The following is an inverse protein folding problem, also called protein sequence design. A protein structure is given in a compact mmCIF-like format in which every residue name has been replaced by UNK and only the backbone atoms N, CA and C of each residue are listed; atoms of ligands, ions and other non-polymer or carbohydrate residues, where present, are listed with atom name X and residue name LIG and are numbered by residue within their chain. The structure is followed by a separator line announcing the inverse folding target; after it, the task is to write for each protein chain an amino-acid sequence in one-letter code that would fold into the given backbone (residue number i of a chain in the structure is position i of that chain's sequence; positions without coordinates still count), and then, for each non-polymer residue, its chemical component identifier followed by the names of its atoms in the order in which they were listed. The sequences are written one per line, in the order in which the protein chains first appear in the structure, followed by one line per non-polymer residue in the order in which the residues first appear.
data_IF_611200156094
#
_entry.id   IF_611200156094
#
_cell.length_a   1.000
_cell.length_b   1.000
_cell.length_c   1.000
_cell.angle_alpha   90.00
_cell.angle_beta   90.00
_cell.angle_gamma   90.00
#
_symmetry.space_group_name_H-M   'P 1'
#
loop_
_entity.id
_entity.type
_entity.pdbx_description
1 polymer ?
#
# COMPACT_ATOMS: atom_id res chain seq x y z
N UNK A 1 -3.08 46.31 -8.60
CA UNK A 1 -1.57 46.13 -8.02
C UNK A 1 -1.56 46.01 -6.71
N UNK A 2 -1.52 44.99 -5.90
CA UNK A 2 -1.45 43.78 -4.78
C UNK A 2 -0.62 43.00 -4.88
N UNK A 3 0.43 42.65 -4.15
CA UNK A 3 1.34 41.20 -3.96
C UNK A 3 0.37 40.37 -3.15
N UNK A 4 0.07 39.25 -3.21
CA UNK A 4 -0.55 38.19 -2.32
C UNK A 4 0.92 37.20 -1.66
N UNK A 5 1.16 37.58 -1.15
CA UNK A 5 2.02 36.91 0.40
C UNK A 5 1.72 35.69 0.71
N UNK A 6 2.92 35.06 -0.37
CA UNK A 6 2.99 32.80 -0.43
C UNK A 6 3.46 32.84 1.06
N UNK A 7 2.53 32.38 1.83
CA UNK A 7 3.39 31.70 3.02
C UNK A 7 3.80 30.41 2.97
N UNK A 8 5.23 30.28 3.21
CA UNK A 8 5.89 29.18 2.85
C UNK A 8 5.81 28.06 3.95
N UNK A 9 4.98 27.54 4.60
CA UNK A 9 5.19 26.42 5.63
C UNK A 9 6.35 25.40 5.36
N UNK A 10 6.59 25.58 6.35
CA UNK A 10 8.55 24.56 6.34
C UNK A 10 7.69 23.17 6.52
N UNK A 11 7.93 22.29 5.63
CA UNK A 11 7.86 20.88 5.31
C UNK A 11 8.36 20.45 7.01
N UNK A 12 8.13 18.96 7.49
CA UNK A 12 8.49 18.77 8.44
C UNK A 12 9.80 18.02 8.61
N UNK A 13 10.57 17.81 7.40
CA UNK A 13 12.01 17.79 6.85
C UNK A 13 12.48 19.25 6.74
N UNK A 14 11.67 20.41 6.37
CA UNK A 14 12.92 21.67 7.13
C UNK A 14 13.25 21.74 8.03
N UNK A 15 12.80 21.22 9.60
CA UNK A 15 12.74 21.66 10.65
C UNK A 15 13.84 20.55 11.60
N UNK A 16 13.75 19.38 10.59
CA UNK A 16 14.71 18.37 10.54
C UNK A 16 16.39 18.91 10.21
N UNK A 17 16.25 19.43 8.82
CA UNK A 17 16.96 19.80 8.68
C UNK A 17 17.91 21.04 9.32
N UNK A 18 16.94 22.20 9.59
CA UNK A 18 17.32 23.34 10.12
C UNK A 18 18.32 23.08 11.96
N UNK A 19 17.66 22.10 12.22
CA UNK A 19 18.33 21.24 13.40
C UNK A 19 19.43 20.34 13.21
N UNK A 20 20.30 20.56 11.88
CA UNK A 20 21.62 19.69 11.76
C UNK A 20 22.62 20.65 12.07
N UNK A 21 23.26 21.06 12.86
CA UNK A 21 24.34 21.67 12.93
C UNK A 21 25.50 21.61 12.33
N UNK A 22 25.98 22.36 10.92
CA UNK A 22 26.74 22.21 10.15
C UNK A 22 28.25 22.03 10.55
N UNK A 23 28.70 22.85 11.90
CA UNK A 23 29.59 22.41 12.62
C UNK A 23 29.85 20.83 13.57
N UNK A 24 28.75 20.37 13.79
CA UNK A 24 28.93 19.05 14.19
C UNK A 24 28.80 18.01 13.30
N UNK A 25 29.18 18.10 12.40
CA UNK A 25 28.64 17.22 10.85
C UNK A 25 30.24 16.43 11.09
N UNK A 26 30.58 15.20 10.57
CA UNK A 26 32.35 14.94 10.04
C UNK A 26 32.03 14.93 8.76
N UNK A 27 33.21 15.72 8.78
CA UNK A 27 34.06 16.14 7.45
C UNK A 27 33.13 15.31 6.11
N UNK A 28 33.29 14.03 6.45
CA UNK A 28 32.90 12.93 5.56
C UNK A 28 31.39 13.11 4.92
N UNK A 29 30.48 13.85 5.72
CA UNK A 29 29.51 14.29 5.30
C UNK A 29 28.89 15.49 3.83
N UNK A 30 29.94 15.98 4.26
CA UNK A 30 30.14 17.14 3.12
C UNK A 30 29.83 16.80 1.45
N UNK A 31 30.51 15.65 1.27
CA UNK A 31 30.17 15.17 -0.38
C UNK A 31 28.48 14.98 -0.56
N UNK A 32 28.14 14.59 0.22
CA UNK A 32 26.37 13.99 0.69
C UNK A 32 25.28 14.83 0.79
N UNK A 33 25.68 15.09 1.73
CA UNK A 33 25.10 16.63 1.98
C UNK A 33 24.04 16.76 0.43
N UNK A 34 24.35 17.34 -0.75
CA UNK A 34 23.70 17.73 -1.70
C UNK A 34 23.13 16.73 -2.33
N UNK A 35 23.24 15.96 -2.75
CA UNK A 35 22.32 14.70 -2.70
C UNK A 35 21.78 14.45 -2.00
N UNK A 36 21.32 13.76 -0.63
CA UNK A 36 20.52 13.75 0.58
C UNK A 36 19.43 15.30 0.10
N UNK A 37 19.76 16.46 -0.15
CA UNK A 37 19.02 17.33 -0.48
C UNK A 37 17.98 17.48 -1.94
N UNK A 38 18.58 16.45 -3.31
CA UNK A 38 17.76 15.92 -4.48
C UNK A 38 16.70 14.78 -3.51
N UNK A 39 17.14 14.24 -2.77
CA UNK A 39 16.08 13.13 -2.57
C UNK A 39 14.91 13.88 -1.41
N UNK A 40 14.80 14.55 -0.95
CA UNK A 40 13.91 15.87 -0.14
C UNK A 40 12.31 15.64 -0.82
N UNK A 41 12.11 16.25 -2.26
CA UNK A 41 10.86 16.14 -2.93
C UNK A 41 10.27 14.61 -3.14
N UNK A 42 11.18 13.81 -2.91
CA UNK A 42 10.50 12.17 -2.96
C UNK A 42 10.43 11.63 -1.78
N UNK A 43 10.85 12.26 -0.45
CA UNK A 43 10.95 11.53 1.10
C UNK A 43 9.43 12.87 1.50
N UNK A 44 9.63 13.83 0.86
CA UNK A 44 8.67 15.27 1.40
C UNK A 44 7.03 15.03 0.66
N UNK A 45 7.04 14.12 -0.24
CA UNK A 45 5.78 13.94 -1.17
C UNK A 45 4.74 13.05 -0.39
N UNK A 46 4.72 12.74 0.72
CA UNK A 46 3.69 12.37 1.96
C UNK A 46 3.13 13.31 2.83
N UNK A 47 4.06 14.98 3.03
CA UNK A 47 3.65 15.92 3.85
C UNK A 47 3.10 17.11 3.48
N UNK A 48 1.95 16.99 2.33
CA UNK A 48 1.31 17.99 2.10
C UNK A 48 -0.50 18.07 1.67
N UNK A 49 -0.95 17.89 2.85
CA UNK A 49 -2.39 18.80 3.31
C UNK A 49 -3.23 18.28 4.50
N UNK A 50 -3.69 19.40 4.81
CA UNK A 50 -3.79 19.82 6.24
C UNK A 50 -5.49 18.87 6.95
N UNK A 51 -5.79 18.49 7.83
CA UNK A 51 -6.73 18.42 8.60
C UNK A 51 -7.48 19.36 9.36
N UNK A 52 -8.44 20.31 8.59
CA UNK A 52 -9.00 21.64 9.07
C UNK A 52 -10.32 21.27 8.69
N UNK A 53 -11.26 20.55 7.73
CA UNK A 53 -12.59 20.64 7.25
C UNK A 53 -13.62 19.58 7.26
N UNK A 54 -12.72 18.66 7.97
CA UNK A 54 -13.90 17.16 8.78
C UNK A 54 -15.18 17.70 9.92
N UNK A 55 -14.57 18.54 10.32
CA UNK A 55 -15.93 18.94 12.14
C UNK A 55 -17.06 19.40 11.80
N UNK A 56 -17.07 20.03 10.62
CA UNK A 56 -18.10 21.18 10.57
C UNK A 56 -19.44 20.52 10.17
N UNK A 57 -19.45 19.52 9.50
CA UNK A 57 -20.54 19.36 8.32
C UNK A 57 -21.17 17.95 8.80
N UNK A 58 -20.67 17.83 9.88
CA UNK A 58 -21.40 16.37 10.43
C UNK A 58 -22.47 16.48 11.79
N UNK A 59 -22.57 17.60 12.18
CA UNK A 59 -23.64 18.02 13.39
C UNK A 59 -25.01 17.91 12.40
N UNK A 60 -25.80 17.01 12.29
CA UNK A 60 -27.25 17.12 12.12
C UNK A 60 -27.49 15.89 10.79
N UNK A 61 -26.92 14.96 10.48
CA UNK A 61 -27.13 13.87 9.47
C UNK A 61 -27.94 12.11 10.46
N UNK A 62 -28.72 11.59 10.44
CA UNK A 62 -28.92 10.62 10.78
C UNK A 62 -28.13 9.62 10.85
N UNK A 63 -27.98 8.23 11.61
CA UNK A 63 -26.84 7.64 11.33
C UNK A 63 -26.32 6.54 10.43
N UNK A 64 -25.85 7.27 9.45
CA UNK A 64 -25.58 6.09 7.72
C UNK A 64 -24.20 5.72 7.92
N UNK A 65 -23.71 5.71 9.71
CA UNK A 65 -22.31 5.10 9.73
C UNK A 65 -22.68 3.61 10.02
N UNK A 66 -23.60 3.36 10.83
CA UNK A 66 -24.34 2.06 10.97
C UNK A 66 -24.21 1.42 9.37
N UNK A 67 -25.25 1.77 8.80
CA UNK A 67 -25.81 1.33 7.22
C UNK A 67 -24.16 1.26 6.20
N UNK A 68 -23.64 2.02 6.71
CA UNK A 68 -22.12 1.76 5.58
C UNK A 68 -21.62 0.62 6.10
N UNK A 69 -21.25 0.58 7.27
CA UNK A 69 -20.65 -0.61 8.22
C UNK A 69 -20.90 -2.27 7.19
N UNK A 70 -22.42 -2.38 7.44
CA UNK A 70 -23.03 -3.92 7.02
C UNK A 70 -22.73 -4.04 4.97
N UNK A 71 -22.36 -3.20 4.32
CA UNK A 71 -21.47 -2.95 3.02
C UNK A 71 -20.10 -3.00 2.74
N UNK A 72 -19.12 -2.76 3.94
CA UNK A 72 -17.95 -2.27 3.32
C UNK A 72 -16.67 -3.53 3.30
N UNK A 73 -16.19 -3.04 2.33
CA UNK A 73 -14.82 -3.95 1.87
C UNK A 73 -13.47 -3.71 2.91
N UNK A 74 -13.03 -4.31 3.35
CA UNK A 74 -11.88 -3.89 4.36
C UNK A 74 -10.44 -4.28 3.20
N UNK A 75 -9.94 -2.91 3.25
CA UNK A 75 -8.35 -2.94 2.25
C UNK A 75 -7.56 -3.04 3.40
N UNK A 76 -6.57 -4.35 3.22
CA UNK A 76 -5.58 -4.10 4.07
C UNK A 76 -3.75 -3.62 3.41
N UNK A 77 -3.12 -3.01 3.91
CA UNK A 77 -2.11 -2.24 3.49
C UNK A 77 -0.96 -2.45 4.52
N UNK A 78 0.16 -2.41 3.76
CA UNK A 78 1.82 -2.45 4.56
C UNK A 78 2.21 -1.05 4.79
N UNK A 79 1.68 -0.12 4.34
CA UNK A 79 2.15 1.28 4.44
C UNK A 79 1.36 2.71 4.40
N UNK A 80 1.68 3.25 5.15
CA UNK A 80 0.45 4.38 5.65
C UNK A 80 0.42 5.59 4.32
N UNK A 81 1.20 5.38 2.98
CA UNK A 81 0.44 6.16 2.37
C UNK A 81 -0.34 5.05 1.03
N UNK A 82 -0.08 3.96 1.02
CA UNK A 82 -0.96 3.14 0.52
C UNK A 82 -2.32 3.02 1.42
N UNK A 83 -2.48 3.41 2.48
CA UNK A 83 -3.87 3.50 3.22
C UNK A 83 -4.22 4.76 2.98
N UNK A 84 -3.15 5.83 2.73
CA UNK A 84 -4.22 6.92 2.03
C UNK A 84 -4.88 6.81 0.82
N UNK A 85 -3.99 6.18 0.25
CA UNK A 85 -4.88 5.65 -1.48
C UNK A 85 -5.88 5.18 -1.42
N UNK A 86 -5.43 3.87 -0.92
CA UNK A 86 -7.19 3.11 -0.50
C UNK A 86 -7.91 3.50 0.07
N UNK A 87 -8.47 4.72 0.72
CA UNK A 87 -9.28 5.30 1.26
C UNK A 87 -10.56 5.45 0.76
N UNK A 88 -11.30 5.65 1.54
CA UNK A 88 -12.63 5.59 0.87
C UNK A 88 -13.76 4.31 1.00
N UNK A 89 -12.94 3.33 1.80
CA UNK A 89 -13.42 1.81 2.51
C UNK A 89 -13.22 1.92 3.65
N UNK A 90 -13.03 1.07 4.63
CA UNK A 90 -12.43 0.15 5.81
C UNK A 90 -10.97 -0.01 5.47
N UNK A 91 -9.97 0.66 6.01
CA UNK A 91 -8.66 0.51 6.25
C UNK A 91 -7.68 0.02 7.20
N UNK A 92 -7.20 -0.81 7.15
CA UNK A 92 -6.20 -1.69 8.14
C UNK A 92 -4.57 -1.15 7.36
N UNK A 93 -3.78 -0.52 8.16
CA UNK A 93 -2.74 -0.56 8.27
C UNK A 93 -1.70 -0.29 9.62
N UNK A 94 -1.91 -1.56 10.14
CA UNK A 94 -1.33 -1.49 11.61
C UNK A 94 -0.06 -2.45 11.50
N UNK A 95 0.41 -2.54 10.73
CA UNK A 95 1.98 -3.35 10.90
C UNK A 95 1.20 -5.19 11.75
N UNK A 96 2.10 -4.81 13.03
CA UNK A 96 1.93 -6.26 13.86
C UNK A 96 0.22 -6.53 14.09
N UNK A 97 -0.11 -5.12 14.19
CA UNK A 97 -1.61 -6.11 14.74
C UNK A 97 -2.33 -6.00 13.30
N UNK A 98 -2.37 -5.94 12.30
CA UNK A 98 -3.51 -6.36 11.33
C UNK A 98 -3.99 -6.92 11.44
N UNK A 99 -3.29 -8.40 11.97
CA UNK A 99 -4.53 -9.40 12.49
C UNK A 99 -5.60 -8.99 13.37
N UNK A 100 -5.23 -8.32 14.67
CA UNK A 100 -6.31 -8.65 15.38
C UNK A 100 -7.44 -7.35 15.38
N UNK A 101 -6.81 -6.13 14.16
CA UNK A 101 -7.63 -5.39 13.76
C UNK A 101 -8.46 -5.48 12.33
N UNK A 102 -7.79 -6.77 11.83
CA UNK A 102 -8.64 -7.53 10.54
C UNK A 102 -9.98 -8.14 11.01
N UNK A 103 -9.63 -9.26 11.97
CA UNK A 103 -10.70 -9.52 12.54
C UNK A 103 -11.77 -8.97 13.37
N UNK A 104 -11.28 -7.78 14.16
CA UNK A 104 -12.35 -6.86 15.10
C UNK A 104 -13.11 -6.13 13.77
N UNK A 105 -12.83 -5.60 12.89
CA UNK A 105 -13.55 -5.41 11.50
C UNK A 105 -14.33 -6.26 11.28
N UNK A 106 -13.94 -7.26 10.24
CA UNK A 106 -14.72 -8.54 9.94
C UNK A 106 -15.92 -8.86 10.85
N UNK A 107 -15.53 -9.16 12.38
CA UNK A 107 -16.87 -9.20 13.24
C UNK A 107 -17.63 -7.85 13.33
N UNK A 108 -17.43 -6.67 12.86
CA UNK A 108 -18.11 -6.21 12.86
C UNK A 108 -19.23 -5.96 11.31
N UNK A 109 -18.89 -6.68 10.48
CA UNK A 109 -20.05 -7.18 9.35
C UNK A 109 -19.11 -7.18 7.83
N UNK A 110 -17.68 -7.19 7.88
CA UNK A 110 -17.57 -6.71 6.53
C UNK A 110 -18.31 -7.49 5.77
N UNK A 111 -17.80 -7.42 4.27
CA UNK A 111 -18.34 -7.93 3.17
C UNK A 111 -17.17 -8.83 2.31
N UNK A 112 -16.36 -8.18 2.33
CA UNK A 112 -14.75 -9.24 2.06
C UNK A 112 -13.20 -8.02 2.14
N UNK A 113 -12.74 -9.19 1.66
CA UNK A 113 -11.24 -8.28 1.91
C UNK A 113 -10.13 -7.98 1.20
N UNK A 114 -9.83 -7.49 0.52
CA UNK A 114 -8.70 -6.75 -0.61
C UNK A 114 -7.88 -6.50 0.47
N UNK A 115 -6.23 -7.20 -0.03
CA UNK A 115 -4.76 -6.66 -0.13
C UNK A 115 -4.41 -6.07 -1.26
N UNK A 116 -4.49 -4.51 -0.46
CA UNK A 116 -3.89 -3.35 -1.77
C UNK A 116 -2.57 -3.08 -1.44
N UNK A 117 -2.28 -2.08 -2.28
CA UNK A 117 -0.57 -1.89 -2.11
C UNK A 117 0.63 -1.97 -3.07
N UNK A 118 1.74 -2.03 -2.46
CA UNK A 118 3.27 -2.06 -3.38
C UNK A 118 3.81 -3.68 -3.03
N UNK A 119 4.33 -4.07 -4.00
CA UNK A 119 4.97 -5.33 -3.62
C UNK A 119 6.68 -5.49 -4.75
N UNK A 120 7.11 -6.07 -3.85
CA UNK A 120 8.27 -6.86 -4.48
C UNK A 120 8.31 -7.65 -5.74
N UNK A 121 9.06 -7.00 -6.86
CA UNK A 121 8.96 -8.33 -8.23
C UNK A 121 9.70 -9.40 -7.97
N UNK A 122 9.41 -10.55 -8.48
CA UNK A 122 10.05 -12.13 -8.64
C UNK A 122 10.78 -12.14 -9.86
N UNK A 123 9.40 -11.89 -10.74
CA UNK A 123 9.91 -12.23 -11.98
C UNK A 123 10.14 -11.59 -13.09
N UNK A 124 11.48 -11.31 -14.08
CA UNK A 124 12.72 -10.59 -14.37
C UNK A 124 11.89 -10.23 -15.03
N UNK A 125 10.55 -10.13 -15.46
CA UNK A 125 10.21 -9.16 -17.13
C UNK A 125 9.36 -8.32 -15.95
N UNK A 126 8.99 -7.82 -15.53
CA UNK A 126 7.88 -6.59 -14.42
C UNK A 126 8.22 -5.65 -14.22
N UNK A 127 7.97 -4.77 -14.67
CA UNK A 127 9.07 -3.11 -14.49
C UNK A 127 8.06 -2.46 -13.28
N UNK A 128 8.48 -2.08 -12.99
CA UNK A 128 7.75 -1.20 -11.80
C UNK A 128 6.55 0.05 -12.25
N UNK A 129 5.26 -0.03 -11.10
CA UNK A 129 4.37 0.40 -11.64
C UNK A 129 3.46 -0.54 -12.39
N UNK A 130 3.77 -1.86 -13.02
CA UNK A 130 3.01 -3.04 -13.19
C UNK A 130 2.48 -3.27 -11.94
N UNK A 131 0.76 -3.48 -12.50
CA UNK A 131 -0.51 -3.84 -11.44
C UNK A 131 0.02 -5.49 -11.61
N UNK A 132 0.11 -6.40 -10.72
CA UNK A 132 -0.51 -7.50 -10.76
C UNK A 132 -1.82 -7.76 -9.88
N UNK A 133 -2.98 -8.50 -10.57
CA UNK A 133 -3.55 -9.31 -9.65
C UNK A 133 -3.42 -10.90 -9.36
N UNK A 134 -3.91 -10.88 -8.18
CA UNK A 134 -3.31 -12.27 -6.90
C UNK A 134 -4.44 -12.92 -8.04
N UNK A 135 -3.83 -13.90 -8.94
CA UNK A 135 -4.74 -15.61 -8.66
C UNK A 135 -5.39 -16.64 -7.85
N UNK A 136 -4.02 -16.33 -6.80
CA UNK A 136 -3.56 -17.08 -5.40
C UNK A 136 -2.51 -16.14 -4.70
N UNK A 137 -3.13 -16.40 -3.41
CA UNK A 137 -1.35 -15.92 -2.38
C UNK A 137 -0.79 -17.80 -1.39
N UNK A 138 0.44 -17.10 -1.77
CA UNK A 138 0.75 -18.22 -1.48
C UNK A 138 1.88 -18.35 0.16
N UNK A 139 2.04 -19.28 0.72
CA UNK A 139 3.41 -18.61 1.86
C UNK A 139 4.06 -20.27 2.37
N UNK A 140 4.64 -19.84 2.77
CA UNK A 140 5.43 -21.54 3.67
C UNK A 140 4.64 -22.14 4.28
N UNK A 141 3.21 -21.73 4.60
CA UNK A 141 2.13 -22.30 5.22
C UNK A 141 0.94 -22.53 4.63
N UNK A 142 0.38 -22.07 3.75
CA UNK A 142 -0.34 -22.03 3.17
C UNK A 142 -1.15 -21.48 1.69
N UNK A 143 -1.55 -21.95 1.01
CA UNK A 143 -2.21 -21.65 -0.67
C UNK A 143 -3.71 -20.85 -0.09
N UNK A 144 -4.19 -19.71 -0.89
CA UNK A 144 -5.37 -19.71 -1.08
C UNK A 144 -5.54 -19.03 -2.32
N UNK A 145 -6.38 -19.82 -2.93
CA UNK A 145 -7.23 -18.67 -4.01
C UNK A 145 -7.98 -17.59 -3.53
N UNK A 146 -7.73 -16.76 -4.28
CA UNK A 146 -8.56 -15.55 -4.77
C UNK A 146 -10.08 -15.80 -5.13
N UNK A 147 -10.65 -14.62 -4.90
CA UNK A 147 -12.47 -15.11 -5.36
C UNK A 147 -12.25 -14.13 -6.70
N UNK A 148 -12.64 -15.11 -7.78
CA UNK A 148 -12.57 -15.19 -9.22
C UNK A 148 -13.73 -14.11 -9.55
N UNK A 149 -14.28 -13.50 -9.12
CA UNK A 149 -15.35 -12.81 -9.74
C UNK A 149 -14.81 -11.38 -9.34
N UNK A 150 -14.37 -11.12 -8.33
CA UNK A 150 -13.85 -9.52 -7.61
C UNK A 150 -12.74 -10.07 -8.48
N UNK A 151 -11.55 -10.72 -8.38
CA UNK A 151 -10.13 -10.44 -9.38
C UNK A 151 -10.48 -10.57 -10.90
N UNK A 152 -11.59 -11.15 -11.34
CA UNK A 152 -11.99 -10.57 -13.14
C UNK A 152 -12.31 -9.00 -12.83
N UNK A 153 -12.90 -8.35 -11.66
CA UNK A 153 -13.59 -6.84 -11.76
C UNK A 153 -12.35 -6.31 -11.28
N UNK A 154 -11.52 -6.84 -10.96
CA UNK A 154 -10.22 -6.40 -10.92
C UNK A 154 -9.37 -5.96 -12.16
N UNK A 155 -9.60 -7.16 -12.85
CA UNK A 155 -8.30 -6.63 -14.22
C UNK A 155 -9.72 -6.67 -15.30
N UNK A 156 -10.84 -6.29 -15.04
CA UNK A 156 -11.20 -5.46 -16.12
C UNK A 156 -11.02 -4.02 -15.57
N UNK A 157 -11.07 -3.75 -14.60
CA UNK A 157 -11.02 -1.77 -14.02
C UNK A 157 -9.33 -1.76 -14.68
N UNK A 158 -8.52 -2.70 -14.50
CA UNK A 158 -6.89 -2.46 -14.42
C UNK A 158 -6.30 -2.99 -15.73
N UNK A 159 -6.56 -1.80 -16.85
CA UNK A 159 -6.38 -2.65 -18.27
C UNK A 159 -5.03 -3.03 -18.03
N UNK A 160 -4.02 -4.19 -18.51
CA UNK A 160 -2.74 -4.80 -18.58
C UNK A 160 -2.14 -4.99 -17.32
N UNK A 161 -3.12 -5.06 -16.01
CA UNK A 161 -2.27 -6.15 -15.08
C UNK A 161 -2.16 -7.59 -15.29
N UNK A 162 -1.46 -7.82 -14.85
CA UNK A 162 -0.94 -9.38 -14.90
C UNK A 162 -1.77 -10.43 -13.90
N UNK A 163 -2.73 -11.55 -14.08
CA UNK A 163 -2.92 -12.16 -13.14
C UNK A 163 -2.09 -13.55 -12.97
N UNK A 164 -1.83 -13.49 -11.62
CA UNK A 164 -0.66 -14.42 -10.99
C UNK A 164 -0.84 -14.73 -9.40
N UNK A 165 0.15 -15.88 -9.42
CA UNK A 165 0.02 -16.37 -7.51
C UNK A 165 1.10 -14.86 -7.07
N UNK A 166 0.53 -14.36 -5.91
CA UNK A 166 1.48 -13.40 -5.25
C UNK A 166 1.87 -14.10 -3.72
N UNK A 167 3.28 -14.33 -3.48
CA UNK A 167 4.43 -14.77 -2.59
C UNK A 167 3.78 -13.88 -0.85
N UNK A 168 3.22 -14.21 -0.04
CA UNK A 168 2.82 -13.63 0.75
C UNK A 168 4.56 -14.02 2.04
N UNK A 169 5.25 -12.69 2.02
CA UNK A 169 6.75 -13.32 3.45
C UNK A 169 6.19 -12.40 4.60
N UNK A 170 6.79 -13.54 5.74
CA UNK A 170 7.01 -12.77 7.41
C UNK A 170 8.30 -11.75 7.12
N UNK A 171 9.03 -11.44 5.84
CA UNK A 171 10.46 -11.06 6.30
C UNK A 171 10.21 -10.22 4.81
N UNK A 172 11.15 -8.71 4.76
CA UNK A 172 11.77 -8.36 3.24
C UNK A 172 12.59 -9.45 2.49
N UNK A 173 12.26 -9.54 1.11
CA UNK A 173 12.73 -10.09 0.49
C UNK A 173 13.59 -9.30 -0.46
N UNK A 174 15.07 -9.14 -0.12
CA UNK A 174 15.75 -7.71 -0.35
C UNK A 174 16.37 -8.16 -1.47
N UNK A 175 17.52 -9.76 -1.67
CA UNK A 175 18.40 -9.54 -2.56
C UNK A 175 17.97 -10.19 -4.05
N UNK A 176 18.24 -10.07 -4.90
CA UNK A 176 17.89 -10.64 -6.39
C UNK A 176 17.94 -12.59 -6.36
N UNK A 177 19.26 -12.92 -6.04
CA UNK A 177 19.67 -14.04 -5.23
C UNK A 177 17.73 -15.58 -5.10
N UNK A 178 18.03 -14.23 -3.73
CA UNK A 178 16.41 -14.69 -2.71
C UNK A 178 15.02 -14.51 -3.30
N UNK A 179 14.94 -13.15 -4.60
CA UNK A 179 13.67 -13.09 -5.01
C UNK A 179 13.71 -14.21 -5.97
N UNK A 180 15.18 -14.79 -6.91
CA UNK A 180 14.85 -15.42 -7.97
C UNK A 180 14.53 -17.00 -7.29
N UNK A 181 15.29 -16.97 -6.50
CA UNK A 181 14.44 -18.80 -5.38
C UNK A 181 13.16 -18.51 -4.59
N UNK A 182 12.79 -17.95 -5.01
CA UNK A 182 10.78 -17.43 -4.19
C UNK A 182 10.33 -17.79 -5.42
N UNK A 183 10.84 -17.20 -6.85
CA UNK A 183 10.30 -17.31 -7.73
C UNK A 183 10.16 -18.56 -8.32
N UNK A 184 11.32 -19.23 -8.32
CA UNK A 184 11.29 -20.81 -8.64
C UNK A 184 10.64 -21.89 -7.44
N UNK A 185 10.68 -21.85 -6.87
CA UNK A 185 9.97 -22.21 -5.32
C UNK A 185 8.68 -22.43 -5.69
N UNK A 186 7.63 -21.09 -5.50
CA UNK A 186 6.44 -20.90 -5.45
C UNK A 186 5.90 -20.42 -6.97
N UNK A 187 6.32 -20.42 -7.89
CA UNK A 187 5.97 -19.69 -9.41
C UNK A 187 5.09 -18.33 -9.07
N UNK A 188 5.32 -17.72 -7.94
CA UNK A 188 4.44 -16.27 -7.31
C UNK A 188 5.38 -15.04 -8.48
N UNK A 189 4.30 -14.17 -8.88
CA UNK A 189 5.14 -13.31 -9.84
C UNK A 189 6.10 -11.48 -8.95
N UNK A 190 5.16 -11.91 -7.86
CA UNK A 190 5.35 -10.55 -6.79
C UNK A 190 5.21 -11.29 -4.94
N UNK A 191 6.04 -10.86 -4.39
CA UNK A 191 6.38 -10.94 -3.19
C UNK A 191 5.73 -9.26 -2.27
N UNK A 192 4.70 -9.75 -1.27
CA UNK A 192 4.30 -8.67 -0.32
C UNK A 192 4.93 -9.26 1.10
N UNK A 193 4.33 -8.51 1.95
CA UNK A 193 4.23 -8.93 3.37
C UNK A 193 3.00 -9.17 4.27
N UNK A 194 1.88 -8.56 3.83
CA UNK A 194 0.16 -8.46 4.33
C UNK A 194 -0.51 -9.17 3.50
N UNK A 195 -0.41 -9.93 2.65
CA UNK A 195 -1.43 -10.26 1.35
C UNK A 195 -1.42 -11.77 2.36
N UNK A 196 -0.82 -13.03 2.80
CA UNK A 196 -0.90 -14.39 3.11
C UNK A 196 -1.56 -13.72 4.39
N UNK A 197 -1.13 -12.90 5.49
CA UNK A 197 -2.03 -12.93 7.04
C UNK A 197 -4.04 -12.23 6.22
N UNK A 198 -3.65 -11.55 5.52
CA UNK A 198 -5.07 -11.30 4.87
C UNK A 198 -5.82 -12.40 4.52
N UNK A 199 -5.10 -13.19 3.54
CA UNK A 199 -5.97 -13.83 2.69
C UNK A 199 -6.32 -15.36 4.02
N UNK A 200 -5.32 -15.59 4.60
CA UNK A 200 -5.70 -16.47 6.19
C UNK A 200 -6.76 -16.32 6.70
N UNK A 201 -6.68 -15.17 7.26
CA UNK A 201 -7.82 -14.72 8.15
C UNK A 201 -9.43 -14.32 7.15
N UNK A 202 -9.13 -13.99 6.37
CA UNK A 202 -10.63 -14.16 5.79
C UNK A 202 -11.09 -15.53 4.93
N UNK A 203 -10.12 -16.11 4.85
CA UNK A 203 -10.46 -17.82 4.56
C UNK A 203 -11.37 -18.26 5.86
N UNK A 204 -10.91 -17.96 6.85
CA UNK A 204 -10.65 -18.52 8.06
C UNK A 204 -12.90 -17.47 8.88
N UNK A 205 -13.06 -16.70 7.91
CA UNK A 205 -14.05 -16.20 8.12
C UNK A 205 -15.40 -16.30 7.46
N UNK A 206 -15.21 -17.04 6.38
CA UNK A 206 -15.85 -17.21 5.03
C UNK A 206 -15.48 -15.97 4.31
N UNK A 207 -14.96 -15.26 4.11
CA UNK A 207 -15.10 -14.28 3.39
C UNK A 207 -14.67 -14.00 1.97
N UNK A 208 -15.27 -13.43 1.33
CA UNK A 208 -14.42 -13.17 -0.29
C UNK A 208 -13.68 -12.36 0.02
N UNK A 209 -11.91 -12.81 -1.08
CA UNK A 209 -11.03 -12.66 -0.69
C UNK A 209 -9.91 -11.84 -1.98
N UNK A 210 -9.29 -11.35 -2.37
CA UNK A 210 -8.86 -10.66 -3.44
C UNK A 210 -7.37 -10.00 -2.75
N UNK A 211 -6.30 -9.67 -3.85
CA UNK A 211 -5.41 -8.85 -3.81
C UNK A 211 -4.88 -8.60 -5.27
N UNK A 212 -4.58 -7.17 -4.85
CA UNK A 212 -3.91 -6.18 -6.07
C UNK A 212 -3.02 -5.52 -5.86
N UNK A 213 -1.32 -5.68 -6.31
CA UNK A 213 -0.24 -5.18 -5.95
C UNK A 213 0.17 -4.40 -7.04
N UNK A 214 0.82 -3.27 -6.91
CA UNK A 214 1.72 -2.58 -7.89
C UNK A 214 3.41 -2.65 -7.61
N UNK A 215 4.20 -3.21 -8.69
CA UNK A 215 5.79 -3.04 -8.71
C UNK A 215 6.01 -2.30 -8.34
N UNK A 216 6.96 -2.36 -7.02
CA UNK A 216 8.05 -1.05 -6.48
C UNK A 216 9.32 -1.13 -6.68
N UNK A 217 9.54 -2.19 -6.81
CA UNK A 217 11.34 -2.71 -6.96
C UNK A 217 11.24 -4.22 -7.66
N UNK A 218 11.56 -4.28 -8.85
CA UNK A 218 11.94 -5.82 -9.93
C UNK A 218 12.62 -6.65 -9.08
N UNK A 219 12.94 -7.82 -10.07
CA UNK A 219 13.44 -8.84 -9.89
C UNK A 219 14.86 -8.84 -9.28
N UNK A 220 15.80 -8.39 -10.34
CA UNK A 220 16.97 -7.65 -11.04
C UNK A 220 17.49 -6.72 -9.74
N UNK A 221 16.46 -5.78 -9.04
CA UNK A 221 16.62 -4.77 -8.34
C UNK A 221 17.37 -5.33 -6.67
N UNK A 222 18.19 -5.01 -6.33
CA UNK A 222 18.81 -5.41 -4.80
C UNK A 222 17.98 -3.94 -3.99
N UNK A 223 18.02 -4.11 -2.73
CA UNK A 223 17.00 -3.51 -1.82
C UNK A 223 18.04 -2.80 -1.24
N UNK A 224 18.91 -1.62 -1.09
CA UNK A 224 19.62 -0.93 -0.29
C UNK A 224 19.70 -1.35 1.30
N UNK A 225 20.30 -1.25 2.20
CA UNK A 225 20.10 -1.32 3.38
C UNK A 225 19.29 -0.59 4.08
N UNK A 226 19.19 0.60 3.90
CA UNK A 226 18.41 2.06 3.89
C UNK A 226 16.92 1.93 3.55
N UNK A 227 16.38 0.89 2.74
CA UNK A 227 14.91 0.58 2.37
C UNK A 227 14.93 -0.89 3.38
N UNK A 228 15.10 -1.46 3.46
CA UNK A 228 15.02 -2.31 4.71
C UNK A 228 14.84 -1.49 6.37
N UNK A 229 15.57 -0.45 6.75
CA UNK A 229 15.24 -0.12 7.97
C UNK A 229 13.65 0.68 7.90
N UNK A 230 12.65 0.56 6.94
CA UNK A 230 11.92 0.96 7.35
C UNK A 230 10.63 -0.15 7.24
N UNK A 231 10.40 0.12 8.92
CA UNK A 231 9.18 1.02 9.04
C UNK A 231 9.11 1.26 11.14
N UNK A 232 8.39 2.38 11.47
CA UNK A 232 8.38 2.31 12.55
C UNK A 232 6.55 1.58 12.77
N UNK A 233 6.78 1.27 14.04
CA UNK A 233 5.21 0.74 13.93
C UNK A 233 3.66 1.41 13.67
N UNK A 234 3.90 2.09 13.66
CA UNK A 234 2.91 3.07 13.25
C UNK A 234 2.75 3.29 11.72
N UNK A 235 3.52 2.64 10.61
CA UNK A 235 3.92 2.60 9.38
C UNK A 235 4.92 3.93 8.36
N UNK A 236 5.28 4.71 8.94
CA UNK A 236 5.91 5.82 8.92
C UNK A 236 7.28 4.97 8.35
N UNK A 237 8.14 6.00 7.52
CA UNK A 237 9.63 5.20 7.22
C UNK A 237 10.32 5.90 8.34
N UNK A 238 11.36 5.09 9.14
CA UNK A 238 12.30 5.65 9.55
C UNK A 238 13.44 6.63 9.08
N UNK A 239 12.77 7.56 8.89
CA UNK A 239 14.04 8.60 8.20
C UNK A 239 15.24 8.68 9.23
N UNK A 240 15.51 8.36 10.28
CA UNK A 240 16.67 9.17 11.15
C UNK A 240 17.38 7.73 10.72
N UNK A 241 16.36 6.26 10.67
CA UNK A 241 17.53 5.04 10.70
C UNK A 241 17.74 5.22 9.08
N UNK A 242 17.42 5.85 8.31
CA UNK A 242 17.63 5.84 6.74
C UNK A 242 18.73 7.26 6.66
N UNK A 243 18.60 7.68 7.36
CA UNK A 243 20.00 9.01 7.02
C UNK A 243 20.88 8.10 7.93
N UNK A 244 21.21 7.64 9.12
CA UNK A 244 22.36 6.91 9.75
C UNK A 244 22.50 5.52 9.03
N UNK A 245 21.73 4.90 8.38
CA UNK A 245 22.43 3.79 6.82
C UNK A 245 23.06 4.49 5.67
N UNK A 246 22.69 5.62 5.35
CA UNK A 246 23.53 6.33 4.24
C UNK A 246 24.22 6.98 4.69
N UNK A 247 24.65 7.54 5.66
CA UNK A 247 25.92 7.83 6.46
C UNK A 247 26.93 7.02 6.35
N UNK A 248 26.61 5.51 6.88
CA UNK A 248 27.65 4.52 7.21
C UNK A 248 27.87 3.82 5.65
N UNK A 249 27.32 4.04 4.86
CA UNK A 249 27.05 3.38 3.46
C UNK A 249 27.09 4.00 2.98
N UNK A 250 27.64 5.02 1.91
CA UNK A 250 27.61 5.99 0.72
C UNK A 250 27.29 5.78 -0.69
N UNK A 251 27.75 4.08 -0.58
CA UNK A 251 27.55 3.57 -2.17
C UNK A 251 26.81 2.98 -2.14
N UNK A 252 25.61 3.30 -1.28
CA UNK A 252 24.72 2.58 -1.42
C UNK A 252 23.51 3.74 -2.14
N UNK A 253 24.07 4.91 -2.28
CA UNK A 253 22.83 6.29 -2.64
C UNK A 253 22.35 6.02 -4.00
N UNK A 254 23.76 5.63 -5.26
CA UNK A 254 22.57 5.20 -6.33
C UNK A 254 21.07 3.98 -6.73
N UNK A 255 22.04 2.83 -6.19
CA UNK A 255 20.65 2.05 -5.51
C UNK A 255 18.91 2.64 -5.06
N UNK A 256 19.68 3.72 -3.61
CA UNK A 256 18.07 4.57 -3.22
C UNK A 256 17.74 5.25 -4.35
N UNK A 257 18.67 6.37 -5.03
CA UNK A 257 18.18 6.80 -5.95
C UNK A 257 17.14 5.97 -6.97
N UNK A 258 17.61 5.04 -7.46
CA UNK A 258 16.72 4.07 -8.37
C UNK A 258 15.48 3.57 -7.69
N UNK A 259 15.32 3.33 -6.39
CA UNK A 259 14.57 2.87 -5.84
C UNK A 259 13.82 3.83 -5.47
N UNK A 260 13.67 4.85 -5.26
CA UNK A 260 13.11 6.64 -5.03
C UNK A 260 12.20 6.78 -6.35
N UNK A 261 12.99 6.91 -7.47
CA UNK A 261 12.23 6.53 -8.99
C UNK A 261 11.06 5.77 -9.16
N UNK A 262 11.76 4.54 -8.86
CA UNK A 262 10.64 3.54 -8.81
C UNK A 262 8.89 3.32 -8.02
N UNK A 263 9.73 3.85 -7.55
CA UNK A 263 8.90 4.42 -5.89
C UNK A 263 7.27 5.16 -6.35
N UNK A 264 8.01 6.04 -7.24
CA UNK A 264 7.48 7.60 -7.72
C UNK A 264 6.48 6.99 -8.89
N UNK A 265 6.43 5.67 -9.39
CA UNK A 265 6.05 5.29 -10.96
C UNK A 265 5.21 4.46 -9.98
N UNK A 266 5.57 3.35 -9.18
CA UNK A 266 4.90 2.75 -8.38
C UNK A 266 3.33 3.45 -7.68
N UNK A 267 3.93 4.56 -7.09
CA UNK A 267 2.95 5.66 -6.24
C UNK A 267 1.84 6.06 -7.05
N UNK A 268 2.06 6.60 -8.70
CA UNK A 268 1.51 7.31 -9.86
C UNK A 268 0.51 6.11 -10.21
N UNK A 269 1.07 4.82 -10.67
CA UNK A 269 0.24 3.71 -10.59
C UNK A 269 -0.94 3.45 -9.77
N UNK A 270 -0.66 3.51 -8.69
CA UNK A 270 -1.40 3.06 -7.43
C UNK A 270 -2.50 4.22 -7.10
N UNK A 271 -1.94 5.15 -7.42
CA UNK A 271 -2.99 6.59 -7.35
C UNK A 271 -3.95 6.44 -8.13
N UNK A 272 -3.77 5.82 -10.27
CA UNK A 272 -4.41 5.60 -11.26
C UNK A 272 -5.52 4.69 -11.52
N UNK A 273 -4.92 3.61 -10.17
CA UNK A 273 -5.21 2.33 -10.05
C UNK A 273 -6.24 2.74 -9.05
N UNK A 274 -6.44 3.10 -8.38
CA UNK A 274 -7.46 3.52 -7.51
C UNK A 274 -8.44 4.16 -7.25
N UNK A 275 -8.43 5.51 -8.44
CA UNK A 275 -9.29 5.94 -8.82
C UNK A 275 -10.38 4.88 -9.96
N UNK A 276 -9.76 3.78 -10.87
CA UNK A 276 -10.19 3.15 -11.82
C UNK A 276 -11.17 2.20 -10.86
N UNK A 277 -10.27 1.58 -9.87
CA UNK A 277 -11.10 0.80 -9.21
C UNK A 277 -12.42 1.02 -8.65
N UNK A 278 -12.98 2.32 -8.31
CA UNK A 278 -14.46 3.21 -8.04
C UNK A 278 -14.23 3.21 -6.36
N UNK A 279 -15.55 3.29 -5.94
CA UNK A 279 -15.23 3.55 -4.79
C UNK A 279 -15.22 2.24 -3.72
N UNK A 280 -15.66 0.85 -4.16
CA UNK A 280 -15.77 -0.42 -3.98
C UNK A 280 -14.29 -1.18 -3.96
N UNK A 281 -13.56 -0.73 -4.49
CA UNK A 281 -12.33 -1.04 -4.48
C UNK A 281 -12.56 -2.48 -5.83
N UNK A 282 -13.40 -2.42 -6.66
CA UNK A 282 -14.18 -3.71 -7.75
C UNK A 282 -14.38 -4.59 -7.19
N UNK A 283 -15.26 -4.58 -5.77
CA UNK A 283 -15.86 -5.75 -4.94
C UNK A 283 -17.44 -5.85 -5.94
N UNK A 284 -17.03 -6.94 -6.42
CA UNK A 284 -18.62 -7.67 -7.10
C UNK A 284 -19.83 -7.01 -6.17
N UNK A 285 -21.01 -6.22 -6.65
CA UNK A 285 -21.91 -5.68 -6.40
C UNK A 285 -23.04 -7.16 -6.84
N UNK A 286 -23.08 -7.86 -5.77
CA UNK A 286 -24.04 -9.53 -5.85
C UNK A 286 -25.68 -8.51 -6.32
N UNK A 287 -25.99 -8.80 -7.67
CA UNK A 287 -27.26 -8.57 -8.06
C UNK A 287 -28.06 -9.82 -7.67
N UNK A 288 -28.25 -10.49 -6.58
CA UNK A 288 -28.81 -11.58 -6.01
C UNK A 288 -29.84 -11.15 -4.94
N UNK A 289 -30.33 -10.07 -4.82
CA UNK A 289 -31.04 -9.79 -3.18
C UNK A 289 -32.08 -8.90 -3.60
N UNK A 290 -32.54 -8.63 -4.72
CA UNK A 290 -33.80 -7.97 -5.40
C UNK A 290 -34.49 -8.87 -6.09
N UNK A 291 -34.47 -10.52 -5.76
CA UNK A 291 -35.45 -11.41 -6.07
C UNK A 291 -36.15 -11.41 -4.74
N UNK A 292 -35.95 -11.22 -3.29
CA UNK A 292 -36.67 -11.79 -2.25
C UNK A 292 -37.71 -10.11 -1.76
N UNK A 293 -37.57 -9.40 -2.09
CA UNK A 293 -38.43 -8.27 -1.72
C UNK A 293 -39.31 -8.25 -3.13
N UNK A 294 -39.94 -8.87 -3.97
CA UNK A 294 -41.28 -8.28 -4.72
C UNK A 294 -42.08 -8.16 -3.85
N UNK A 295 -42.87 -7.42 -3.60
CA UNK A 295 -44.23 -7.48 -3.08
C UNK A 295 -45.65 -8.62 -3.23
N UNK A 296 -46.03 -9.61 -2.46
CA UNK A 296 -46.91 -10.03 -3.24
C UNK A 296 -47.92 -9.78 -4.11
N UNK A 297 -48.13 -10.04 -4.93
CA UNK A 297 -49.08 -9.60 -6.19
C UNK A 297 -50.46 -9.38 -5.55
N UNK A 298 -51.06 -7.91 -4.91
CA UNK A 298 -52.92 -7.70 -5.18
C UNK A 298 -53.28 -8.91 -5.45
N UNK A 299 -54.07 -9.54 -5.04
CA UNK A 299 -54.94 -10.60 -5.21
C UNK A 299 -56.37 -9.76 -5.75
N UNK A 300 -56.84 -10.08 -6.99
CA UNK A 300 -58.02 -9.46 -7.41
C UNK A 300 -59.39 -9.68 -7.05
#
# INVERSE_FOLDING_TARGET
MAARNRAVYPSTFGRVWAALDPERLPKAAFPVLPKLRELVPYLSAGALLGDEDRDRVLRGAPDVSAIRHFRSVIAVTGLAFEARIAGGVTVISDGLRTGASLKAEIERGSRGVISFGIAGGLAPHLPPGQWVVASAIVSDRDRHTTDPDWSECLLRALPGAVHATIAGSDTPVADPPAKRALHDRTGAIVVDMESHLAARIAAAHGLPFTACRVIVDPAHRNLPPAALLSLRPDGNPNVAAVLRSVMAQPRQLPDLMRLAVDATIARAALRRGRALLGPALAFPDFRELEMDFAPAPALS
#
